data_IF_282657281576
#
_entry.id   IF_282657281576
#
_cell.length_a   1.000
_cell.length_b   1.000
_cell.length_c   1.000
_cell.angle_alpha   90.00
_cell.angle_beta   90.00
_cell.angle_gamma   90.00
#
_symmetry.space_group_name_H-M   'P 1'
#
loop_
_entity.id
_entity.type
_entity.pdbx_description
1 polymer ?
#
# COMPACT_ATOMS: atom_id res chain seq x y z
N UNK A 1 -4.95 -4.47 5.83
CA UNK A 1 -3.42 -4.09 5.27
C UNK A 1 -3.94 -3.06 3.50
N UNK A 2 -3.50 -2.08 3.91
CA UNK A 2 -4.11 -1.10 2.75
C UNK A 2 -3.32 -0.34 2.08
N UNK A 3 -2.52 -0.53 0.82
CA UNK A 3 -1.76 0.65 0.29
C UNK A 3 -3.06 1.45 -0.53
N UNK A 4 -2.63 2.99 -0.48
CA UNK A 4 -4.41 3.82 -0.56
C UNK A 4 -4.33 3.77 -2.16
N UNK A 5 -3.50 4.37 -2.60
CA UNK A 5 -3.17 5.17 -4.23
C UNK A 5 -1.78 5.87 -4.19
N UNK A 6 -1.45 5.89 -5.58
CA UNK A 6 0.11 7.16 -5.55
C UNK A 6 -1.04 8.10 -6.04
N UNK A 7 -0.34 9.07 -5.68
CA UNK A 7 -0.72 10.64 -4.95
C UNK A 7 0.90 11.59 -5.88
N UNK A 8 0.25 12.15 -7.22
CA UNK A 8 1.37 12.94 -7.90
C UNK A 8 0.84 14.06 -6.54
N UNK A 9 2.29 14.78 -6.80
CA UNK A 9 2.38 15.81 -6.14
C UNK A 9 2.61 16.89 -7.49
N UNK A 10 2.81 17.70 -6.74
CA UNK A 10 2.23 18.93 -7.63
C UNK A 10 3.05 20.28 -6.55
N UNK A 11 3.48 21.54 -7.43
CA UNK A 11 4.29 22.36 -6.77
C UNK A 11 2.93 23.46 -5.89
N UNK A 12 1.51 23.24 -6.30
CA UNK A 12 0.59 24.17 -6.38
C UNK A 12 0.31 25.36 -6.00
N UNK A 13 -0.27 26.00 -5.87
CA UNK A 13 -0.30 28.04 -5.99
C UNK A 13 0.80 28.49 -4.55
N UNK A 14 1.42 29.51 -5.25
CA UNK A 14 2.23 30.16 -4.54
C UNK A 14 3.32 29.53 -3.20
N UNK A 15 3.75 28.29 -3.87
CA UNK A 15 5.03 27.86 -4.00
C UNK A 15 6.20 27.26 -4.49
N UNK A 16 7.58 27.12 -4.40
CA UNK A 16 8.57 26.79 -5.19
C UNK A 16 8.77 25.48 -5.39
N UNK A 17 9.34 24.76 -6.64
CA UNK A 17 9.44 23.36 -6.68
C UNK A 17 9.70 22.50 -5.02
N UNK A 18 11.07 22.96 -4.94
CA UNK A 18 11.86 22.90 -3.68
C UNK A 18 10.95 22.97 -2.32
N UNK A 19 10.24 23.79 -1.88
CA UNK A 19 9.42 24.26 -1.16
C UNK A 19 8.15 23.28 -0.87
N UNK A 20 7.72 23.01 -2.10
CA UNK A 20 6.99 21.81 -2.10
C UNK A 20 6.83 20.33 -1.94
N UNK A 21 8.47 20.50 -2.28
CA UNK A 21 9.26 18.41 -1.89
C UNK A 21 9.73 18.49 -0.55
N UNK A 22 10.20 20.00 -0.13
CA UNK A 22 10.76 19.95 1.50
C UNK A 22 9.09 20.13 2.21
N UNK A 23 8.42 20.10 2.19
CA UNK A 23 7.05 20.55 2.79
C UNK A 23 6.63 18.74 3.35
N UNK A 24 6.47 18.22 2.16
CA UNK A 24 6.15 16.65 2.59
C UNK A 24 7.30 15.88 2.70
N UNK A 25 8.36 16.11 2.58
CA UNK A 25 9.52 15.07 3.16
C UNK A 25 9.77 15.55 4.71
N UNK A 26 9.74 16.96 5.29
CA UNK A 26 9.75 17.55 6.53
C UNK A 26 8.15 16.69 7.48
N UNK A 27 7.11 16.84 6.72
CA UNK A 27 5.99 16.36 6.93
C UNK A 27 6.16 14.50 7.57
N UNK A 28 6.70 13.89 6.87
CA UNK A 28 6.71 12.49 6.37
C UNK A 28 8.14 11.93 7.30
N UNK A 29 9.44 12.68 7.70
CA UNK A 29 10.21 12.81 8.48
C UNK A 29 10.39 12.94 9.63
N UNK A 30 9.24 13.56 10.09
CA UNK A 30 8.95 13.90 11.28
C UNK A 30 9.81 12.82 12.62
N UNK A 31 10.38 13.38 13.25
CA UNK A 31 11.75 12.42 14.17
C UNK A 31 10.46 11.96 15.32
N UNK A 32 9.34 12.77 16.10
CA UNK A 32 8.39 11.90 16.43
C UNK A 32 7.47 10.82 16.29
N UNK A 33 7.50 10.62 15.07
CA UNK A 33 6.71 10.05 14.20
C UNK A 33 7.58 8.57 13.55
N UNK A 34 9.14 8.46 13.28
CA UNK A 34 9.99 7.95 12.64
C UNK A 34 11.03 7.70 13.79
N UNK A 35 10.86 7.49 15.21
CA UNK A 35 11.99 7.13 16.02
C UNK A 35 13.34 8.19 15.99
N UNK A 36 12.64 8.86 15.89
CA UNK A 36 14.26 10.32 15.65
C UNK A 36 14.69 10.19 14.40
N UNK A 37 13.99 9.76 13.29
CA UNK A 37 14.72 9.11 12.39
C UNK A 37 15.60 8.04 12.00
N UNK A 38 15.64 6.84 12.65
CA UNK A 38 15.93 5.64 12.40
C UNK A 38 15.25 5.42 11.46
N UNK A 39 14.42 5.32 11.22
CA UNK A 39 12.81 4.36 10.38
C UNK A 39 12.47 5.40 8.94
N UNK A 40 14.10 5.92 8.51
CA UNK A 40 13.84 6.88 7.21
C UNK A 40 14.84 6.10 6.81
N UNK A 41 14.65 5.96 5.33
CA UNK A 41 15.72 5.07 4.04
C UNK A 41 15.42 5.65 2.97
N UNK A 42 16.79 6.26 2.85
CA UNK A 42 16.83 6.79 0.97
C UNK A 42 17.19 5.91 0.04
N UNK A 43 16.87 5.64 -0.97
CA UNK A 43 17.70 5.20 -2.09
C UNK A 43 17.84 6.08 -3.37
N UNK A 44 18.91 6.15 -3.74
CA UNK A 44 20.16 6.56 -4.75
C UNK A 44 19.37 8.47 -4.66
N UNK A 45 19.37 8.61 -2.91
CA UNK A 45 19.17 10.24 -2.57
C UNK A 45 19.40 9.81 -0.66
N UNK A 46 20.07 10.93 -0.37
CA UNK A 46 19.88 11.34 1.34
C UNK A 46 18.51 11.67 1.59
N UNK A 47 18.05 11.05 2.94
CA UNK A 47 16.43 11.90 2.91
C UNK A 47 16.25 13.19 3.50
N UNK A 48 17.82 13.70 4.18
CA UNK A 48 17.67 15.03 4.37
C UNK A 48 18.18 16.23 3.40
N UNK A 49 18.15 15.04 1.73
CA UNK A 49 18.99 16.56 1.35
C UNK A 49 17.33 16.35 -0.24
N UNK A 50 17.00 15.01 0.14
CA UNK A 50 16.20 14.55 -0.99
C UNK A 50 15.51 15.68 -1.83
N UNK A 51 15.09 17.13 -1.48
CA UNK A 51 13.98 18.32 -1.87
C UNK A 51 15.31 18.52 -2.84
N UNK A 52 16.08 18.57 -2.46
CA UNK A 52 17.12 19.76 -3.26
C UNK A 52 17.73 18.35 -4.53
N UNK A 53 18.09 16.75 -4.38
CA UNK A 53 18.41 16.16 -4.81
C UNK A 53 17.46 15.51 -6.40
N UNK A 54 16.04 16.18 -5.81
CA UNK A 54 14.40 16.04 -6.73
C UNK A 54 14.71 16.91 -7.62
N UNK A 55 15.25 18.00 -7.09
CA UNK A 55 14.86 19.54 -7.75
C UNK A 55 16.01 19.08 -8.86
N UNK A 56 17.38 18.92 -8.60
CA UNK A 56 18.17 18.57 -9.20
C UNK A 56 18.13 17.74 -10.73
N UNK A 57 17.92 16.59 -10.19
CA UNK A 57 17.44 15.52 -10.90
C UNK A 57 16.56 15.97 -12.01
N UNK A 58 15.56 17.17 -11.63
CA UNK A 58 14.65 17.61 -12.79
C UNK A 58 15.28 18.58 -13.67
N UNK A 59 16.13 19.86 -13.01
CA UNK A 59 16.89 20.62 -14.01
C UNK A 59 17.73 19.76 -14.82
N UNK A 60 18.21 18.48 -14.40
CA UNK A 60 19.12 17.54 -15.45
C UNK A 60 18.16 17.40 -16.54
N UNK A 61 17.02 16.90 -16.11
CA UNK A 61 16.19 16.27 -17.07
C UNK A 61 15.28 17.38 -18.18
N UNK A 62 15.27 18.66 -17.80
CA UNK A 62 15.09 19.83 -18.80
C UNK A 62 16.74 20.23 -19.58
N UNK A 63 17.41 20.34 -19.12
CA UNK A 63 18.75 20.43 -19.49
C UNK A 63 18.77 19.46 -20.36
N UNK A 64 18.46 18.03 -20.56
CA UNK A 64 18.73 16.76 -21.36
C UNK A 64 18.14 16.49 -22.34
N UNK A 65 16.30 17.08 -21.97
CA UNK A 65 15.34 16.90 -22.83
C UNK A 65 15.23 18.10 -23.71
N UNK A 66 15.05 19.08 -22.99
CA UNK A 66 14.16 20.34 -23.27
C UNK A 66 13.17 20.38 -23.09
N UNK A 67 12.21 19.43 -22.39
CA UNK A 67 10.76 19.00 -21.77
C UNK A 67 10.78 20.00 -20.67
N UNK A 68 9.70 21.21 -20.83
CA UNK A 68 9.51 21.79 -19.65
C UNK A 68 7.88 22.10 -19.68
N UNK A 69 7.07 21.64 -18.42
CA UNK A 69 5.82 20.98 -18.06
C UNK A 69 5.68 22.55 -16.99
N UNK A 70 4.58 22.97 -17.28
CA UNK A 70 3.81 24.21 -16.31
C UNK A 70 3.47 23.95 -15.03
N UNK A 71 2.03 24.34 -14.69
CA UNK A 71 1.36 24.10 -13.50
C UNK A 71 0.80 23.05 -13.01
N UNK A 72 0.71 22.13 -14.39
CA UNK A 72 0.37 20.44 -14.13
C UNK A 72 1.37 19.47 -14.04
N UNK A 73 2.54 20.07 -13.89
CA UNK A 73 3.68 19.38 -13.68
C UNK A 73 3.92 18.28 -12.47
N UNK A 74 4.30 16.67 -12.27
CA UNK A 74 3.95 16.19 -11.74
C UNK A 74 5.29 16.13 -11.03
N UNK A 75 5.89 16.33 -9.68
CA UNK A 75 7.49 16.69 -9.34
C UNK A 75 7.71 15.61 -8.00
N UNK A 76 6.79 14.79 -8.35
CA UNK A 76 7.30 13.69 -7.14
C UNK A 76 5.86 12.91 -6.87
N UNK A 77 6.06 11.68 -6.33
CA UNK A 77 4.85 10.48 -6.16
C UNK A 77 4.75 10.22 -4.60
N UNK A 78 3.89 10.37 -4.07
CA UNK A 78 3.70 9.34 -2.94
C UNK A 78 2.57 8.31 -2.70
N UNK A 79 3.00 7.21 -1.95
CA UNK A 79 2.22 6.16 -1.89
C UNK A 79 2.37 6.31 -0.01
N UNK A 80 0.83 5.57 0.53
CA UNK A 80 0.52 4.98 1.47
C UNK A 80 0.96 3.74 2.33
N UNK A 81 1.08 2.83 2.72
CA UNK A 81 1.35 1.53 3.32
C UNK A 81 1.18 1.10 4.29
N UNK A 82 0.49 0.20 4.37
CA UNK A 82 -0.30 0.22 6.21
C UNK A 82 -0.42 -1.49 6.21
N UNK A 83 -0.01 -1.79 7.24
CA UNK A 83 0.09 -2.73 8.06
C UNK A 83 -0.65 -3.04 9.05
N UNK A 84 -1.41 -4.62 9.67
CA UNK A 84 -2.18 -4.69 10.49
C UNK A 84 -1.57 -4.51 11.91
N UNK A 85 -2.19 -3.74 13.16
CA UNK A 85 -1.52 -4.46 14.04
C UNK A 85 -0.87 -5.37 14.75
N UNK A 86 0.14 -5.45 15.25
CA UNK A 86 0.69 -6.35 16.11
C UNK A 86 1.56 -7.82 15.19
N UNK A 87 1.03 -7.38 13.61
CA UNK A 87 2.40 -8.13 12.58
C UNK A 87 3.30 -8.26 11.94
N UNK A 88 4.27 -7.08 12.49
CA UNK A 88 5.42 -6.18 11.90
C UNK A 88 5.89 -5.38 12.95
N UNK A 89 7.36 -5.52 12.66
CA UNK A 89 7.83 -4.55 13.58
C UNK A 89 7.91 -3.33 12.59
N UNK A 90 8.81 -2.29 13.15
CA UNK A 90 8.83 -1.16 12.63
C UNK A 90 9.77 -0.88 11.02
N UNK A 91 11.07 -1.52 11.68
CA UNK A 91 12.09 -2.18 10.85
C UNK A 91 11.90 -2.93 9.72
N UNK A 92 10.90 -3.87 9.87
CA UNK A 92 10.46 -4.76 8.82
C UNK A 92 9.31 -4.00 8.03
N UNK A 93 8.54 -3.06 8.52
CA UNK A 93 7.56 -2.49 7.73
C UNK A 93 8.72 -1.46 6.61
N UNK A 94 9.83 -0.94 7.75
CA UNK A 94 10.67 0.16 6.62
C UNK A 94 11.38 -0.60 5.35
N UNK A 95 12.04 -2.20 6.12
CA UNK A 95 12.42 -2.78 4.46
C UNK A 95 11.37 -3.09 3.72
N UNK A 96 10.10 -3.36 4.05
CA UNK A 96 8.93 -3.56 3.22
C UNK A 96 8.54 -2.81 1.90
N UNK A 97 8.87 -1.60 3.07
CA UNK A 97 8.38 -0.21 1.96
C UNK A 97 9.67 -0.01 1.23
N UNK A 98 11.16 0.04 1.14
CA UNK A 98 12.55 -0.21 0.34
C UNK A 98 12.20 -0.88 -0.69
N UNK A 99 11.51 -2.51 -0.19
CA UNK A 99 11.40 -3.34 -1.26
C UNK A 99 9.81 -3.00 -2.13
N UNK A 100 9.02 -2.69 -1.55
CA UNK A 100 7.82 -2.09 -2.76
C UNK A 100 8.39 -1.23 -3.36
N UNK A 101 9.22 -0.19 -3.18
CA UNK A 101 9.71 1.43 -4.17
C UNK A 101 10.76 0.71 -4.88
N UNK A 102 11.72 -0.25 -4.90
CA UNK A 102 12.75 -0.52 -5.90
C UNK A 102 11.74 -1.30 -6.64
N UNK A 103 10.91 -2.18 -6.72
CA UNK A 103 9.82 -3.15 -7.38
C UNK A 103 9.19 -2.30 -8.07
N UNK A 104 8.18 -1.60 -7.87
CA UNK A 104 7.10 -0.60 -8.17
C UNK A 104 7.87 0.64 -9.11
N UNK A 105 9.12 1.09 -8.68
CA UNK A 105 9.80 2.11 -9.71
C UNK A 105 10.37 1.36 -10.43
N UNK A 106 11.11 0.15 -10.39
CA UNK A 106 12.10 -0.71 -11.07
C UNK A 106 13.57 -0.25 -10.84
N UNK A 107 13.63 0.43 -9.51
CA UNK A 107 14.84 0.73 -9.14
C UNK A 107 15.40 1.97 -10.04
N UNK A 108 15.03 3.08 -10.77
CA UNK A 108 15.07 3.66 -11.84
C UNK A 108 14.60 4.92 -11.18
N UNK A 109 14.17 5.37 -9.82
CA UNK A 109 13.85 6.15 -9.43
C UNK A 109 14.38 6.61 -7.83
N UNK A 110 15.08 7.32 -7.81
CA UNK A 110 15.34 7.95 -6.48
C UNK A 110 14.08 7.92 -5.21
N UNK A 111 13.93 7.68 -4.22
CA UNK A 111 12.60 7.38 -3.56
C UNK A 111 13.51 7.05 -1.51
N UNK A 112 12.55 8.12 -0.72
CA UNK A 112 11.90 8.24 0.83
C UNK A 112 11.27 7.31 1.11
N UNK A 113 11.50 6.33 2.03
CA UNK A 113 10.94 5.81 2.63
C UNK A 113 10.72 5.87 4.57
N UNK A 114 9.43 6.19 5.14
CA UNK A 114 9.43 6.88 6.25
C UNK A 114 8.31 6.20 7.39
N UNK A 115 8.87 4.72 8.42
CA UNK A 115 8.02 4.43 8.66
C UNK A 115 7.03 5.62 9.89
N UNK A 116 6.17 5.35 10.30
CA UNK A 116 5.37 6.16 10.71
C UNK A 116 5.05 4.95 12.32
N UNK A 117 5.22 5.53 13.35
CA UNK A 117 4.79 4.52 14.53
C UNK A 117 4.02 5.37 15.37
N UNK A 118 3.55 6.62 15.40
CA UNK A 118 2.36 7.44 16.12
C UNK A 118 1.04 7.05 16.17
N UNK A 119 1.00 6.14 15.50
CA UNK A 119 -0.64 5.28 15.11
C UNK A 119 -0.53 3.95 15.83
N UNK A 120 -1.60 3.36 16.45
CA UNK A 120 -2.38 2.06 16.53
C UNK A 120 -2.08 1.24 15.62
N UNK A 121 -1.69 0.95 14.13
CA UNK A 121 -1.14 0.83 13.33
C UNK A 121 0.34 1.11 12.63
N UNK A 122 1.54 0.48 12.64
CA UNK A 122 2.82 1.00 11.83
C UNK A 122 2.07 0.88 10.35
N UNK A 123 2.90 1.93 9.38
CA UNK A 123 2.88 2.51 7.97
C UNK A 123 3.98 2.96 7.72
N UNK A 124 4.24 2.94 6.33
CA UNK A 124 5.13 3.72 5.34
C UNK A 124 4.30 4.58 4.99
N UNK A 125 5.31 5.73 4.85
CA UNK A 125 5.05 6.89 3.47
C UNK A 125 5.84 6.91 2.59
N UNK A 126 6.00 6.70 1.75
CA UNK A 126 6.72 6.18 0.06
C UNK A 126 6.53 7.42 -0.95
N UNK A 127 7.57 7.91 -0.93
CA UNK A 127 7.71 9.33 -1.94
C UNK A 127 9.19 8.85 -2.96
N UNK A 128 8.80 8.91 -4.15
CA UNK A 128 9.98 9.07 -5.61
C UNK A 128 9.88 10.42 -6.40
N UNK A 129 11.01 10.21 -6.52
CA UNK A 129 11.22 11.21 -8.05
C UNK A 129 10.25 10.84 -9.23
N UNK A 130 9.78 12.22 -9.49
CA UNK A 130 8.79 11.78 -11.21
C UNK A 130 9.98 11.74 -12.23
N UNK A 131 11.41 11.52 -11.76
CA UNK A 131 12.21 11.92 -12.67
C UNK A 131 12.83 10.84 -12.44
N UNK A 132 13.55 9.51 -13.96
CA UNK A 132 14.30 9.01 -13.70
C UNK A 132 16.00 8.83 -13.17
N UNK A 133 16.60 8.13 -12.98
CA UNK A 133 18.05 8.19 -12.10
C UNK A 133 19.04 8.57 -13.88
N UNK A 134 18.20 8.27 -15.29
CA UNK A 134 19.05 8.41 -16.07
C UNK A 134 18.78 9.87 -16.49
N UNK A 135 17.64 10.50 -16.10
CA UNK A 135 17.36 12.05 -16.32
C UNK A 135 16.55 11.72 -17.62
N UNK A 136 16.68 10.81 -18.25
CA UNK A 136 16.07 11.20 -19.86
C UNK A 136 14.11 11.13 -20.13
N UNK A 137 13.86 10.48 -18.81
CA UNK A 137 12.32 10.69 -18.57
C UNK A 137 11.36 10.74 -17.04
N UNK A 138 10.43 11.18 -17.49
CA UNK A 138 9.71 11.02 -15.89
C UNK A 138 9.13 9.45 -16.09
N UNK A 139 8.52 9.38 -14.93
CA UNK A 139 7.73 8.21 -14.22
C UNK A 139 6.12 8.53 -15.03
N UNK A 140 5.38 7.39 -15.62
CA UNK A 140 4.52 7.62 -16.27
C UNK A 140 3.32 7.06 -15.61
N UNK A 141 2.47 7.38 -14.41
CA UNK A 141 1.44 6.82 -13.72
C UNK A 141 0.76 6.69 -14.99
N UNK A 142 -0.36 5.48 -14.60
CA UNK A 142 -1.06 4.87 -16.14
C UNK A 142 -2.84 4.11 -15.19
N UNK A 143 -3.42 4.20 -15.95
CA UNK A 143 -5.19 3.48 -15.53
C UNK A 143 -4.88 2.38 -15.05
N UNK A 144 -5.07 1.81 -13.52
CA UNK A 144 -5.49 0.93 -13.40
C UNK A 144 -3.88 0.71 -12.38
N UNK A 145 -2.85 1.94 -12.00
CA UNK A 145 -2.24 2.20 -11.27
C UNK A 145 -2.37 1.76 -9.85
N UNK A 146 -3.59 2.54 -9.11
CA UNK A 146 -3.70 1.64 -7.78
C UNK A 146 -4.19 0.30 -7.64
N UNK A 147 -4.61 -0.35 -8.52
CA UNK A 147 -4.82 -1.81 -8.76
C UNK A 147 -3.12 -2.95 -8.59
N UNK A 148 -2.66 -1.84 -9.41
CA UNK A 148 -1.30 -2.38 -9.74
C UNK A 148 -0.46 -2.49 -8.37
N UNK A 149 -0.22 -1.17 -7.74
CA UNK A 149 0.31 -1.12 -6.53
C UNK A 149 -0.68 -1.87 -5.25
N UNK A 150 -1.63 -1.67 -5.34
CA UNK A 150 -1.93 -2.61 -4.08
C UNK A 150 -1.71 -4.57 -4.61
N UNK A 151 -1.60 -5.06 -5.77
CA UNK A 151 -1.26 -6.01 -6.36
C UNK A 151 -0.02 -6.29 -5.53
N UNK A 152 1.10 -5.89 -5.92
CA UNK A 152 2.08 -5.17 -5.57
C UNK A 152 2.16 -5.36 -4.07
N UNK A 153 1.54 -4.68 -3.45
CA UNK A 153 1.44 -4.49 -1.61
C UNK A 153 1.24 -6.31 -1.30
N UNK A 154 -0.01 -6.39 -1.76
CA UNK A 154 -0.21 -7.42 -1.41
C UNK A 154 0.56 -9.01 -1.22
N UNK A 155 1.01 -8.87 -2.94
CA UNK A 155 2.47 -9.82 -2.98
C UNK A 155 3.47 -9.32 -2.31
N UNK A 156 3.78 -8.31 -1.61
CA UNK A 156 5.10 -8.00 -0.64
C UNK A 156 4.39 -8.87 0.85
N UNK A 157 3.30 -8.66 1.15
CA UNK A 157 2.71 -8.76 2.44
C UNK A 157 2.67 -10.59 2.65
N UNK A 158 2.19 -10.67 1.37
CA UNK A 158 2.20 -12.50 1.41
C UNK A 158 3.50 -12.90 1.79
N UNK A 159 4.52 -12.44 0.74
CA UNK A 159 5.76 -13.06 0.59
C UNK A 159 6.78 -13.22 2.02
N UNK A 160 6.33 -12.23 3.04
CA UNK A 160 6.65 -12.18 4.33
C UNK A 160 5.66 -12.76 5.23
N UNK A 161 4.48 -13.65 5.02
CA UNK A 161 3.60 -14.15 6.32
C UNK A 161 2.60 -13.02 6.22
N UNK A 162 2.27 -12.26 6.09
CA UNK A 162 1.29 -10.98 6.76
C UNK A 162 0.18 -11.19 6.13
N UNK A 163 -0.84 -10.58 7.27
CA UNK A 163 -2.24 -10.64 6.22
C UNK A 163 -2.84 -9.59 4.97
N UNK A 164 -3.17 -9.96 3.95
CA UNK A 164 -3.50 -9.47 3.02
C UNK A 164 -5.13 -9.06 3.23
N UNK A 165 -5.64 -8.10 2.88
CA UNK A 165 -7.09 -7.47 2.36
C UNK A 165 -7.82 -8.43 1.86
N UNK A 166 -8.08 -9.21 1.76
CA UNK A 166 -8.42 -10.31 0.71
C UNK A 166 -10.14 -10.14 -0.44
N UNK A 167 -10.84 -9.54 0.26
CA UNK A 167 -12.05 -9.05 -0.40
C UNK A 167 -11.92 -7.29 0.49
N UNK A 168 -11.43 -6.53 -0.46
CA UNK A 168 -11.44 -5.08 -0.35
C UNK A 168 -13.03 -4.51 -0.96
N UNK A 169 -13.75 -3.83 0.27
CA UNK A 169 -14.82 -3.47 -0.15
C UNK A 169 -14.45 -2.03 -1.05
N UNK A 170 -14.84 -1.92 -2.36
CA UNK A 170 -14.67 -1.22 -2.86
C UNK A 170 -14.53 0.43 -2.45
N UNK A 171 -15.51 0.55 -1.66
CA UNK A 171 -15.62 1.94 -0.95
C UNK A 171 -15.22 1.67 0.57
N UNK A 172 -14.19 2.17 1.34
CA UNK A 172 -14.44 2.38 2.45
C UNK A 172 -15.81 1.84 3.04
N UNK A 173 -16.14 1.63 4.14
CA UNK A 173 -17.33 1.89 4.91
C UNK A 173 -17.10 3.54 5.44
N UNK A 174 -18.59 3.79 4.86
CA UNK A 174 -18.88 5.81 5.49
C UNK A 174 -18.21 5.44 6.99
N UNK A 175 -18.02 6.72 7.82
CA UNK A 175 -18.23 6.21 9.23
C UNK A 175 -19.70 6.04 9.83
N UNK A 176 -20.53 6.30 9.56
CA UNK A 176 -21.99 5.63 9.74
C UNK A 176 -21.77 4.47 9.81
N UNK A 177 -20.97 3.23 8.41
CA UNK A 177 -21.49 2.40 8.13
C UNK A 177 -20.51 1.00 9.27
N UNK A 178 -19.49 2.27 10.02
CA UNK A 178 -18.71 1.44 10.55
C UNK A 178 -18.93 1.47 11.87
N UNK A 179 -19.71 2.22 12.65
CA UNK A 179 -20.44 2.28 13.84
C UNK A 179 -21.47 1.13 14.49
N UNK A 180 -21.91 0.38 12.96
CA UNK A 180 -22.72 -0.72 13.19
C UNK A 180 -23.84 -0.31 13.66
N UNK A 181 -24.83 -0.74 15.01
CA UNK A 181 -26.04 -0.43 15.28
C UNK A 181 -25.77 0.67 16.58
N UNK A 182 -24.42 1.21 17.13
CA UNK A 182 -24.13 2.83 17.72
C UNK A 182 -24.07 3.65 17.11
N UNK A 183 -24.59 3.34 15.12
CA UNK A 183 -24.61 4.88 14.60
C UNK A 183 -25.79 5.43 14.49
N UNK A 184 -25.16 6.60 14.80
CA UNK A 184 -26.57 7.70 14.52
C UNK A 184 -27.52 7.46 13.56
N UNK A 185 -28.72 6.98 13.36
CA UNK A 185 -29.69 6.78 12.65
C UNK A 185 -29.54 8.09 11.31
N UNK A 186 -29.36 7.55 10.11
CA UNK A 186 -29.63 8.88 9.30
C UNK A 186 -30.74 9.46 9.19
N UNK A 187 -30.91 10.85 8.55
CA UNK A 187 -31.77 11.46 8.38
C UNK A 187 -32.83 10.98 7.65
N UNK A 188 -32.60 10.30 6.98
CA UNK A 188 -33.27 9.09 5.52
C UNK A 188 -34.40 8.08 6.83
N UNK A 189 -33.24 7.53 7.32
CA UNK A 189 -33.88 6.33 8.74
C UNK A 189 -34.72 7.32 9.09
N UNK A 190 -34.60 7.98 10.09
CA UNK A 190 -35.48 8.88 11.36
C UNK A 190 -36.49 9.38 10.78
N UNK A 191 -36.61 9.93 9.57
CA UNK A 191 -37.97 9.98 8.71
C UNK A 191 -38.55 8.77 8.25
N UNK A 192 -38.11 7.45 7.80
CA UNK A 192 -38.87 6.55 7.85
C UNK A 192 -39.10 5.70 9.16
N UNK A 193 -38.28 5.85 10.12
CA UNK A 193 -39.14 5.54 11.49
C UNK A 193 -40.45 6.57 11.99
N UNK A 194 -40.20 7.81 11.51
CA UNK A 194 -41.29 8.53 12.39
C UNK A 194 -42.71 8.24 11.24
N UNK A 195 -42.31 7.88 9.92
CA UNK A 195 -43.33 7.31 8.88
C UNK A 195 -44.28 6.38 9.58
N UNK A 196 -42.94 5.16 9.90
CA UNK A 196 -43.75 3.96 10.39
C UNK A 196 -44.46 4.15 11.39
N UNK A 197 -43.82 4.89 12.48
CA UNK A 197 -44.84 5.25 13.70
C UNK A 197 -46.13 5.74 14.28
N UNK A 198 -46.07 6.94 12.40
CA UNK A 198 -47.01 7.49 12.32
C UNK A 198 -48.33 6.23 11.57
N UNK A 199 -47.96 5.53 10.95
CA UNK A 199 -48.70 4.88 10.37
C UNK A 199 -49.14 3.46 11.04
N UNK A 200 -48.24 3.15 12.08
CA UNK A 200 -48.90 2.27 13.47
C UNK A 200 -49.69 2.99 14.13
N UNK A 201 -50.51 3.87 13.93
CA UNK A 201 -51.55 5.23 14.63
C UNK A 201 -52.66 4.94 13.66
N UNK A 202 -52.50 4.16 12.65
CA UNK A 202 -53.64 3.79 11.49
C UNK A 202 -54.47 5.36 11.21
N UNK A 203 -53.69 6.10 10.59
CA UNK A 203 -54.75 7.21 10.09
C UNK A 203 -55.33 6.92 8.72
N UNK A 204 -56.19 7.75 9.01
CA UNK A 204 -57.75 7.44 7.79
C UNK A 204 -57.59 7.76 6.72
N UNK A 205 -56.72 8.88 6.81
CA UNK A 205 -55.72 9.94 5.72
C UNK A 205 -54.66 10.21 5.24
N UNK A 206 -54.36 10.53 3.77
CA UNK A 206 -53.20 11.22 4.10
C UNK A 206 -52.74 11.98 4.65
N UNK A 207 -53.58 13.31 4.75
CA UNK A 207 -53.85 14.52 5.49
C UNK A 207 -53.56 14.18 7.14
N UNK A 208 -53.93 13.16 7.80
CA UNK A 208 -54.06 13.00 8.98
C UNK A 208 -52.74 12.28 9.52
N UNK A 209 -51.97 11.54 8.14
CA UNK A 209 -50.88 11.01 8.34
C UNK A 209 -49.60 12.00 8.16
N UNK A 210 -50.17 13.52 7.65
CA UNK A 210 -48.93 14.46 7.77
C UNK A 210 -49.15 15.09 9.06
N UNK A 211 -50.73 14.95 9.72
CA UNK A 211 -50.69 15.40 10.89
C UNK A 211 -49.55 15.04 12.41
N UNK A 212 -49.98 13.50 11.81
CA UNK A 212 -49.21 12.96 13.28
C UNK A 212 -47.77 13.03 12.76
N UNK A 213 -47.10 13.33 12.02
CA UNK A 213 -45.88 13.92 11.21
C UNK A 213 -45.07 15.07 11.77
N UNK A 214 -46.16 16.02 11.87
CA UNK A 214 -46.33 17.19 12.37
C UNK A 214 -45.89 17.51 13.69
N UNK A 215 -47.31 16.44 14.27
CA UNK A 215 -46.93 16.20 16.04
C UNK A 215 -45.56 15.29 16.31
N UNK A 216 -45.12 14.65 15.80
CA UNK A 216 -43.52 13.86 15.99
C UNK A 216 -42.75 15.07 15.66
N UNK A 217 -42.85 16.13 15.36
CA UNK A 217 -41.66 17.23 14.91
C UNK A 217 -41.39 17.14 13.89
N UNK A 218 -41.73 16.43 12.79
CA UNK A 218 -41.40 16.94 11.12
C UNK A 218 -42.43 18.12 10.99
N UNK A 219 -41.24 19.23 10.13
CA UNK A 219 -41.83 20.02 9.41
C UNK A 219 -42.30 19.42 7.89
N UNK A 220 -43.76 19.67 7.69
CA UNK A 220 -43.90 19.16 5.67
C UNK A 220 -43.92 20.10 5.16
N UNK A 221 -43.46 20.38 4.17
CA UNK A 221 -43.58 21.82 3.20
C UNK A 221 -44.00 20.90 1.63
N UNK A 222 -45.26 21.37 0.85
CA UNK A 222 -45.14 20.74 -0.34
C UNK A 222 -44.33 21.68 -1.42
N UNK A 223 -43.92 21.26 -2.71
CA UNK A 223 -43.48 22.28 -3.64
C UNK A 223 -43.57 20.90 -5.27
N UNK A 224 -44.38 22.08 -5.76
CA UNK A 224 -45.12 20.71 -6.78
C UNK A 224 -45.97 19.82 -6.40
N UNK A 225 -45.83 18.54 -7.04
CA UNK A 225 -46.57 17.03 -6.87
C UNK A 225 -45.64 16.37 -5.32
N UNK A 226 -44.59 16.87 -4.94
CA UNK A 226 -43.80 16.39 -4.23
C UNK A 226 -44.06 16.87 -2.36
N UNK A 227 -43.99 16.22 -1.81
CA UNK A 227 -43.84 16.89 -0.37
C UNK A 227 -42.64 16.33 -0.19
N UNK A 228 -41.84 16.95 1.16
CA UNK A 228 -40.59 17.11 1.91
C UNK A 228 -41.16 17.39 2.83
N UNK A 229 -40.14 16.34 3.93
CA UNK A 229 -40.36 16.20 5.47
C UNK A 229 -38.75 16.77 5.95
N UNK A 230 -38.62 17.20 7.14
CA UNK A 230 -37.63 17.86 7.70
C UNK A 230 -37.99 18.13 9.16
N UNK A 231 -37.22 17.09 9.77
CA UNK A 231 -36.93 17.37 11.76
C UNK A 231 -36.56 18.29 12.39
N UNK A 232 -36.88 18.96 13.06
CA UNK A 232 -36.83 20.45 13.71
C UNK A 232 -34.96 19.95 14.16
N UNK A 233 -34.33 21.68 13.81
CA UNK A 233 -33.06 21.47 13.33
C UNK A 233 -32.21 20.99 12.44
N UNK A 234 -32.82 20.68 11.64
CA UNK A 234 -32.22 20.39 10.38
C UNK A 234 -31.53 21.71 9.21
N UNK A 235 -30.87 21.33 8.15
CA UNK A 235 -30.77 22.59 7.40
C UNK A 235 -31.80 22.56 6.50
N UNK A 236 -31.92 20.98 5.83
CA UNK A 236 -31.75 20.85 4.51
C UNK A 236 -33.39 19.11 4.50
N UNK A 237 -34.28 19.89 3.97
CA UNK A 237 -35.55 18.94 3.74
C UNK A 237 -35.52 17.80 3.00
N UNK A 238 -36.03 16.73 3.12
CA UNK A 238 -35.80 15.49 2.40
C UNK A 238 -37.09 15.24 1.67
N UNK A 239 -36.91 14.73 0.07
CA UNK A 239 -38.65 14.33 -0.79
C UNK A 239 -38.88 13.45 0.09
N UNK A 240 -40.25 12.84 0.11
CA UNK A 240 -40.77 11.66 0.57
C UNK A 240 -40.26 10.61 -0.64
N UNK A 241 -40.33 10.53 -1.70
CA UNK A 241 -40.07 10.31 -2.61
C UNK A 241 -38.76 9.57 -2.57
N UNK A 242 -37.64 9.90 -1.67
CA UNK A 242 -36.62 9.90 -2.10
C UNK A 242 -35.79 8.88 -0.62
N UNK A 243 -36.98 8.66 -0.22
CA UNK A 243 -36.67 7.62 1.38
C UNK A 243 -36.83 6.29 0.92
N UNK A 244 -36.82 6.00 -0.66
CA UNK A 244 -36.92 4.49 -1.03
C UNK A 244 -38.49 3.85 -1.20
N UNK A 245 -38.46 3.00 -2.10
CA UNK A 245 -39.61 1.80 -1.94
C UNK A 245 -40.56 1.67 -0.81
N UNK A 246 -41.55 1.85 -0.74
CA UNK A 246 -42.75 1.71 0.34
C UNK A 246 -42.98 3.21 0.92
N UNK A 247 -42.21 4.18 0.72
CA UNK A 247 -41.94 5.61 1.40
C UNK A 247 -42.34 6.88 0.67
N UNK A 248 -42.52 6.67 -0.51
CA UNK A 248 -42.83 7.40 -1.84
C UNK A 248 -44.48 8.09 -1.17
N UNK A 249 -44.72 8.79 -1.83
CA UNK A 249 -46.02 9.49 -1.89
C UNK A 249 -47.41 8.79 -2.39
N UNK A 250 -47.10 7.44 -3.49
CA UNK A 250 -47.92 6.97 -4.05
C UNK A 250 -48.31 5.65 -3.61
N UNK A 251 -47.02 5.30 -2.69
CA UNK A 251 -46.96 3.89 -1.87
C UNK A 251 -47.60 4.03 -0.82
N UNK A 252 -47.44 5.72 0.07
CA UNK A 252 -47.91 5.89 1.39
C UNK A 252 -49.51 6.09 0.86
N UNK A 253 -50.01 6.84 -0.08
CA UNK A 253 -51.20 6.80 -0.32
C UNK A 253 -51.96 5.10 -0.60
N UNK A 254 -51.51 4.61 -1.42
CA UNK A 254 -51.85 2.81 -1.81
C UNK A 254 -51.52 2.05 -0.10
N UNK A 255 -50.57 2.47 0.59
CA UNK A 255 -51.30 1.74 1.97
C UNK A 255 -52.62 1.78 2.45
N UNK A 256 -52.22 3.47 2.37
CA UNK A 256 -53.74 4.46 3.65
C UNK A 256 -55.45 3.72 2.67
N UNK A 257 -55.26 3.87 1.61
CA UNK A 257 -56.31 3.37 0.41
C UNK A 257 -56.47 1.49 0.70
N UNK A 258 -55.85 1.01 1.83
CA UNK A 258 -55.77 -0.65 1.98
C UNK A 258 -55.32 -1.22 0.61
N UNK A 259 -54.37 -0.86 -0.39
CA UNK A 259 -54.21 -1.43 -1.54
C UNK A 259 -53.26 -2.42 -1.66
N UNK A 260 -52.26 -1.81 -0.48
CA UNK A 260 -50.48 -1.88 -0.26
C UNK A 260 -50.55 -2.66 1.09
N UNK A 261 -49.94 -3.67 1.39
CA UNK A 261 -49.24 -3.45 2.49
C UNK A 261 -48.14 -2.67 3.18
N UNK A 262 -47.87 -2.39 3.78
CA UNK A 262 -46.93 -1.20 4.46
C UNK A 262 -45.98 -2.42 5.15
N UNK A 263 -44.43 -2.04 4.11
CA UNK A 263 -43.50 -3.17 5.06
C UNK A 263 -42.19 -2.69 5.18
N UNK A 264 -42.11 -2.51 6.80
CA UNK A 264 -40.97 -1.29 7.14
C UNK A 264 -39.81 -2.55 6.61
N UNK A 265 -38.32 -1.28 6.43
CA UNK A 265 -37.40 -2.29 5.40
C UNK A 265 -36.67 -2.87 6.49
N UNK A 266 -36.44 -4.32 6.19
CA UNK A 266 -35.52 -5.32 7.05
C UNK A 266 -34.34 -5.02 6.70
N UNK A 267 -33.00 -4.72 7.72
CA UNK A 267 -31.71 -5.16 7.17
C UNK A 267 -31.26 -6.79 6.89
N UNK A 268 -31.16 -7.30 6.15
CA UNK A 268 -30.44 -8.63 5.85
C UNK A 268 -28.91 -9.29 5.99
N UNK A 269 -29.27 -9.99 6.80
CA UNK A 269 -27.84 -10.46 7.16
C UNK A 269 -27.77 -11.92 6.98
N UNK A 270 -27.01 -12.52 6.00
CA UNK A 270 -27.36 -14.45 5.58
C UNK A 270 -25.69 -15.00 5.92
N UNK A 271 -25.83 -16.08 6.80
CA UNK A 271 -25.43 -17.14 6.90
C UNK A 271 -25.55 -18.02 5.85
N UNK A 272 -24.33 -19.00 5.47
CA UNK A 272 -24.44 -19.96 4.84
C UNK A 272 -23.50 -21.10 5.77
N UNK A 273 -23.92 -22.64 5.00
CA UNK A 273 -23.79 -23.37 6.26
C UNK A 273 -22.35 -24.35 5.47
N UNK A 274 -21.51 -25.03 6.52
CA UNK A 274 -20.70 -25.64 6.10
C UNK A 274 -20.73 -27.42 5.53
N UNK A 275 -19.83 -27.61 4.95
CA UNK A 275 -19.64 -29.03 4.38
C UNK A 275 -18.89 -29.79 5.50
N UNK A 276 -18.84 -30.88 5.57
CA UNK A 276 -17.42 -32.31 6.23
C UNK A 276 -16.17 -32.96 5.47
N UNK A 277 -15.18 -32.83 6.01
CA UNK A 277 -14.13 -32.68 5.43
C UNK A 277 -13.60 -34.29 5.76
N UNK A 278 -12.85 -35.20 5.45
CA UNK A 278 -12.19 -36.42 6.30
C UNK A 278 -10.81 -36.07 6.39
N UNK A 279 -10.36 -36.77 7.82
CA UNK A 279 -8.88 -36.09 8.42
C UNK A 279 -7.84 -37.02 7.69
N UNK A 280 -7.56 -37.65 6.43
CA UNK A 280 -6.52 -38.26 5.78
C UNK A 280 -6.21 -37.81 4.95
N UNK A 281 -7.00 -36.84 3.95
CA UNK A 281 -6.49 -35.92 3.19
C UNK A 281 -5.80 -34.61 3.92
N UNK A 282 -6.15 -34.48 4.83
CA UNK A 282 -5.44 -33.28 5.53
C UNK A 282 -3.53 -33.37 6.62
N UNK A 283 -3.16 -34.90 6.41
CA UNK A 283 -2.03 -34.38 6.88
C UNK A 283 -1.27 -34.71 5.70
N UNK A 284 -1.35 -35.09 4.66
CA UNK A 284 -0.97 -34.94 3.02
C UNK A 284 -0.92 -33.77 2.34
N UNK A 285 -1.86 -32.33 2.77
CA UNK A 285 -1.63 -31.37 2.84
C UNK A 285 -1.08 -30.43 3.70
N UNK A 286 -0.79 -30.54 4.63
CA UNK A 286 -0.09 -29.95 5.29
C UNK A 286 1.62 -29.84 4.87
N UNK A 287 1.94 -31.42 4.97
CA UNK A 287 3.19 -32.03 4.61
C UNK A 287 3.41 -31.46 2.81
N UNK A 288 2.77 -31.61 1.75
CA UNK A 288 2.67 -31.23 0.73
C UNK A 288 2.96 -29.35 1.05
N UNK A 289 2.08 -28.51 1.94
CA UNK A 289 2.19 -27.19 2.14
C UNK A 289 3.82 -26.67 2.19
N UNK A 290 3.99 -27.24 3.53
CA UNK A 290 5.37 -27.45 4.24
C UNK A 290 6.52 -27.22 3.51
N UNK A 291 6.80 -28.38 2.24
CA UNK A 291 7.32 -29.15 1.41
C UNK A 291 7.47 -27.81 0.39
N UNK A 292 6.37 -27.58 0.02
CA UNK A 292 6.18 -26.14 -1.21
C UNK A 292 6.89 -24.67 -0.79
N UNK A 293 6.39 -24.64 0.57
CA UNK A 293 6.62 -23.33 1.61
C UNK A 293 8.12 -23.19 1.44
N UNK A 294 8.98 -24.53 2.28
CA UNK A 294 10.29 -24.40 1.82
C UNK A 294 11.29 -24.49 0.71
N UNK A 295 10.70 -24.82 -0.30
CA UNK A 295 11.21 -24.97 -1.42
C UNK A 295 11.39 -23.54 -1.78
N UNK A 296 9.89 -22.99 -1.67
CA UNK A 296 9.64 -21.27 -2.06
C UNK A 296 10.70 -20.29 -1.71
N UNK A 297 11.13 -20.90 -0.58
CA UNK A 297 12.10 -19.76 0.55
C UNK A 297 13.07 -19.85 0.33
N UNK A 298 13.88 -21.31 -0.13
CA UNK A 298 15.32 -21.71 -0.47
C UNK A 298 15.47 -20.54 -1.99
N UNK A 299 14.64 -20.76 -2.72
CA UNK A 299 14.32 -19.87 -4.09
C UNK A 299 14.05 -18.29 -4.16
N UNK A 300 13.94 -18.45 -3.10
CA UNK A 300 14.08 -16.75 -2.56
C UNK A 300 15.23 -16.22 -2.28
N UNK A 301 16.03 -16.94 -1.27
CA UNK A 301 17.03 -17.28 -0.89
C UNK A 301 18.37 -17.33 -1.81
N UNK A 302 18.29 -18.12 -2.70
CA UNK A 302 18.70 -17.77 -3.97
C UNK A 302 19.04 -16.78 -4.50
N UNK A 303 17.77 -16.17 -5.25
CA UNK A 303 17.20 -15.10 -6.03
C UNK A 303 18.20 -14.09 -5.26
N UNK A 304 17.68 -13.40 -3.67
CA UNK A 304 18.61 -12.71 -3.01
C UNK A 304 20.29 -12.57 -2.71
N UNK A 305 20.41 -13.96 -2.84
CA UNK A 305 21.81 -14.42 -2.85
C UNK A 305 23.27 -13.76 -4.20
N UNK A 306 22.32 -14.22 -5.05
CA UNK A 306 23.03 -13.75 -7.07
C UNK A 306 22.08 -12.27 -6.77
N UNK A 307 21.23 -11.58 -6.28
CA UNK A 307 21.37 -9.97 -6.42
C UNK A 307 22.25 -8.97 -5.64
N UNK A 308 22.67 -9.69 -4.42
CA UNK A 308 23.65 -9.39 -3.72
C UNK A 308 25.07 -9.45 -4.70
N UNK A 309 25.57 -10.74 -4.82
CA UNK A 309 26.27 -11.22 -5.77
C UNK A 309 26.86 -9.94 -6.93
N UNK A 310 25.51 -10.29 -8.07
CA UNK A 310 25.37 -8.62 -8.64
C UNK A 310 25.78 -7.40 -8.79
N UNK A 311 25.66 -6.63 -7.51
CA UNK A 311 25.90 -5.80 -7.05
C UNK A 311 26.85 -5.52 -6.73
N UNK A 312 27.67 -6.52 -5.81
CA UNK A 312 29.22 -6.80 -5.50
C UNK A 312 30.21 -6.83 -6.59
N UNK A 313 29.70 -7.30 -7.61
CA UNK A 313 30.42 -7.14 -8.93
C UNK A 313 30.44 -6.20 -9.69
N UNK A 314 29.15 -5.20 -9.66
CA UNK A 314 28.90 -3.62 -9.92
C UNK A 314 29.95 -3.08 -9.68
N UNK A 315 30.00 -2.95 -8.40
CA UNK A 315 30.55 -2.12 -7.26
C UNK A 315 32.52 -2.54 -7.75
N UNK A 316 32.66 -3.47 -7.51
CA UNK A 316 33.78 -4.28 -7.91
C UNK A 316 34.50 -3.64 -9.25
N UNK A 317 33.88 -3.69 -10.41
CA UNK A 317 34.29 -3.22 -11.83
C UNK A 317 34.42 -1.57 -11.67
N UNK A 318 33.56 -0.78 -11.05
CA UNK A 318 33.71 0.45 -10.95
C UNK A 318 34.97 0.65 -10.14
N UNK A 319 35.49 0.14 -9.44
CA UNK A 319 37.00 0.60 -8.92
C UNK A 319 37.53 -0.01 -9.34
N UNK A 320 37.62 -0.82 -10.33
CA UNK A 320 38.75 -1.49 -11.07
C UNK A 320 38.97 -0.88 -12.17
N UNK A 321 38.06 0.18 -12.78
CA UNK A 321 38.16 0.82 -13.45
C UNK A 321 38.43 2.30 -12.97
N UNK A 322 38.35 2.44 -12.38
CA UNK A 322 38.73 3.86 -11.81
C UNK A 322 40.15 3.39 -10.92
N UNK A 323 40.36 2.44 -10.58
CA UNK A 323 42.04 2.37 -10.34
C UNK A 323 42.74 2.42 -11.75
N UNK A 324 42.62 1.43 -12.59
CA UNK A 324 42.98 1.84 -13.92
C UNK A 324 43.10 2.85 -14.47
N UNK A 325 42.19 4.04 -14.71
CA UNK A 325 42.22 5.23 -15.20
C UNK A 325 43.28 6.14 -14.07
N UNK A 326 43.29 5.91 -13.03
CA UNK A 326 43.96 7.14 -11.80
C UNK A 326 44.92 6.45 -12.00
N UNK A 327 45.57 5.09 -11.99
CA UNK A 327 46.83 4.73 -11.67
C UNK A 327 48.26 5.50 -12.00
N UNK A 328 47.74 6.15 -13.35
CA UNK A 328 49.36 7.39 -13.67
C UNK A 328 49.43 8.03 -12.89
N UNK A 329 48.20 9.00 -12.71
CA UNK A 329 47.87 10.38 -11.80
C UNK A 329 48.16 10.17 -10.40
N UNK A 330 48.46 8.62 -9.80
CA UNK A 330 48.64 8.28 -8.68
C UNK A 330 49.70 8.00 -8.38
N UNK A 331 50.77 7.12 -9.37
CA UNK A 331 52.32 7.18 -8.97
C UNK A 331 52.71 8.47 -9.60
N UNK A 332 52.47 9.72 -10.70
CA UNK A 332 53.08 11.04 -10.35
C UNK A 332 53.17 11.65 -8.98
N UNK A 333 51.85 12.10 -8.32
CA UNK A 333 51.46 12.14 -7.11
C UNK A 333 52.25 11.49 -5.92
N UNK A 334 52.54 10.26 -6.35
CA UNK A 334 54.02 9.81 -5.19
C UNK A 334 54.72 10.33 -5.67
N UNK A 335 55.24 9.86 -6.74
CA UNK A 335 56.55 10.74 -7.15
C UNK A 335 57.07 11.84 -7.06
N UNK A 336 55.84 12.74 -7.02
CA UNK A 336 55.86 14.48 -6.12
C UNK A 336 56.00 14.77 -4.99
N UNK A 337 56.55 13.04 -3.72
CA UNK A 337 56.25 13.42 -2.64
C UNK A 337 55.37 13.60 -1.68
N UNK A 338 54.03 13.34 -2.60
CA UNK A 338 52.76 13.57 -2.26
C UNK A 338 52.04 15.16 -1.75
N UNK A 339 53.02 16.21 -2.66
CA UNK A 339 53.05 17.59 -2.73
C UNK A 339 51.52 17.85 -2.90
N UNK A 340 51.14 18.77 -2.18
CA UNK A 340 49.75 19.48 -1.62
C UNK A 340 48.74 20.27 -2.96
N UNK A 341 49.92 20.96 -3.41
CA UNK A 341 49.37 21.78 -4.98
C UNK A 341 49.33 20.76 -6.14
N UNK A 342 49.78 19.56 -5.83
CA UNK A 342 49.66 18.60 -6.88
C UNK A 342 48.13 18.15 -6.50
N UNK A 343 47.79 17.26 -5.24
CA UNK A 343 46.61 17.13 -4.42
C UNK A 343 45.43 18.33 -4.89
N UNK A 344 45.75 19.60 -4.80
CA UNK A 344 44.41 20.23 -5.12
C UNK A 344 44.29 20.37 -6.42
N UNK A 345 45.26 20.08 -7.04
CA UNK A 345 45.08 20.16 -8.74
C UNK A 345 44.16 18.77 -9.36
N UNK A 346 44.79 17.79 -8.45
CA UNK A 346 44.49 16.50 -8.74
C UNK A 346 43.22 15.50 -7.83
N UNK A 347 42.51 16.24 -7.19
CA UNK A 347 42.02 15.84 -5.69
C UNK A 347 40.90 14.37 -6.15
N UNK A 348 40.34 14.59 -7.06
CA UNK A 348 39.30 13.59 -7.62
C UNK A 348 39.87 12.89 -7.74
N UNK A 349 41.00 12.88 -8.91
CA UNK A 349 41.73 11.35 -9.10
C UNK A 349 42.41 10.84 -8.42
N UNK A 350 43.21 11.13 -7.37
CA UNK A 350 43.65 10.84 -6.28
C UNK A 350 42.87 10.03 -5.01
N UNK A 351 41.49 10.80 -5.14
CA UNK A 351 40.17 10.10 -3.96
C UNK A 351 39.93 8.97 -4.73
N UNK A 352 39.23 8.85 -5.70
CA UNK A 352 39.16 8.26 -6.53
C UNK A 352 40.07 6.68 -6.73
N UNK A 353 41.41 7.34 -6.65
CA UNK A 353 42.51 6.14 -6.60
C UNK A 353 42.29 5.31 -5.01
N UNK A 354 42.18 5.97 -3.84
CA UNK A 354 42.44 5.73 -2.65
C UNK A 354 41.05 4.71 -2.17
N UNK A 355 39.84 5.28 -2.86
CA UNK A 355 38.71 4.87 -2.81
C UNK A 355 38.87 3.26 -3.15
N UNK A 356 39.19 3.12 -4.38
CA UNK A 356 39.36 1.82 -5.43
C UNK A 356 40.55 0.96 -4.43
N UNK A 357 41.57 1.55 -3.91
CA UNK A 357 42.71 0.72 -3.28
C UNK A 357 41.35 0.08 -2.11
N UNK A 358 40.84 1.06 -1.11
CA UNK A 358 40.18 0.66 0.04
C UNK A 358 39.68 -0.03 -0.09
N UNK A 359 38.46 -0.35 -1.32
CA UNK A 359 37.96 -1.13 -1.28
C UNK A 359 38.27 -2.64 -1.46
N UNK A 360 39.95 -2.57 -2.50
CA UNK A 360 39.99 -3.84 -2.59
C UNK A 360 40.51 -4.43 -1.30
N UNK A 361 41.31 -3.32 -0.39
CA UNK A 361 41.73 -4.03 0.69
C UNK A 361 40.90 -4.36 1.67
N UNK A 362 39.72 -3.77 1.76
CA UNK A 362 38.60 -4.20 2.76
C UNK A 362 37.70 -5.42 2.29
N UNK A 363 37.67 -6.13 1.15
CA UNK A 363 37.38 -6.84 0.12
C UNK A 363 38.51 -8.21 0.19
N UNK A 364 39.16 -8.41 0.86
CA UNK A 364 40.25 -9.62 1.42
C UNK A 364 41.07 -9.77 0.14
N UNK A 365 41.09 -9.23 -1.28
CA UNK A 365 40.72 -10.04 -2.43
C UNK A 365 42.80 -10.43 -2.84
N UNK A 366 43.25 -11.27 -2.58
CA UNK A 366 44.71 -11.57 -3.34
C UNK A 366 44.61 -11.34 -4.57
N UNK A 367 44.00 -11.26 -5.39
CA UNK A 367 44.32 -11.65 -6.59
C UNK A 367 42.71 -11.03 -7.12
N UNK A 368 42.85 -10.29 -8.30
CA UNK A 368 41.71 -9.34 -8.26
C UNK A 368 41.20 -9.86 -10.12
N UNK A 369 40.09 -10.97 -10.00
CA UNK A 369 39.62 -11.05 -11.17
C UNK A 369 39.32 -9.98 -12.01
N UNK A 370 39.87 -10.32 -13.43
CA UNK A 370 39.86 -9.47 -14.66
C UNK A 370 37.80 -8.92 -14.79
N UNK A 371 38.19 -7.74 -15.67
CA UNK A 371 36.95 -7.20 -15.73
C UNK A 371 35.85 -8.09 -16.86
N UNK A 372 36.63 -8.65 -18.01
CA UNK A 372 35.89 -9.63 -18.48
C UNK A 372 35.62 -10.88 -17.71
N UNK A 373 36.31 -11.52 -17.11
CA UNK A 373 35.84 -12.53 -15.85
C UNK A 373 34.19 -12.04 -14.93
N UNK A 374 34.52 -10.84 -14.29
CA UNK A 374 33.59 -10.89 -13.52
C UNK A 374 32.04 -10.65 -15.03
N UNK A 375 32.44 -9.52 -15.91
CA UNK A 375 31.18 -9.83 -16.97
C UNK A 375 30.59 -11.14 -17.18
N UNK A 376 31.10 -11.93 -16.99
CA UNK A 376 30.88 -13.13 -17.30
C UNK A 376 30.41 -13.92 -16.11
N UNK A 377 30.43 -13.75 -15.02
CA UNK A 377 29.92 -14.17 -13.87
C UNK A 377 28.74 -13.36 -13.53
N UNK A 378 29.24 -12.10 -14.18
CA UNK A 378 27.56 -11.42 -14.18
C UNK A 378 26.42 -11.99 -14.96
N UNK A 379 26.92 -11.83 -16.06
CA UNK A 379 26.09 -12.70 -17.33
C UNK A 379 25.17 -13.78 -16.70
N UNK A 380 25.98 -15.07 -16.43
CA UNK A 380 25.64 -15.93 -15.76
C UNK A 380 24.89 -16.21 -14.85
N UNK A 381 25.02 -15.34 -13.84
CA UNK A 381 24.29 -14.86 -12.22
C UNK A 381 23.30 -14.34 -12.82
N UNK A 382 22.80 -13.31 -14.04
CA UNK A 382 21.58 -13.01 -14.03
C UNK A 382 20.42 -13.88 -15.73
N UNK A 383 21.49 -14.77 -15.71
CA UNK A 383 20.56 -15.84 -16.43
C UNK A 383 20.06 -16.71 -15.54
N UNK A 384 20.64 -17.45 -14.58
CA UNK A 384 20.51 -18.57 -13.83
C UNK A 384 19.28 -17.62 -12.62
N UNK A 385 19.04 -16.10 -12.52
CA UNK A 385 18.33 -15.30 -11.60
C UNK A 385 17.35 -15.50 -12.32
N UNK A 386 17.09 -15.12 -13.95
CA UNK A 386 16.17 -15.42 -14.63
C UNK A 386 15.57 -16.88 -15.05
N UNK A 387 16.13 -18.12 -14.48
CA UNK A 387 15.01 -19.06 -14.57
C UNK A 387 15.08 -19.44 -13.22
N UNK A 388 16.32 -19.03 -11.89
CA UNK A 388 14.86 -19.65 -10.93
C UNK A 388 14.41 -18.71 -10.03
N UNK A 389 13.86 -17.51 -11.06
CA UNK A 389 12.97 -16.55 -10.93
C UNK A 389 11.45 -16.84 -11.26
N UNK A 390 11.82 -17.72 -12.33
CA UNK A 390 10.43 -18.75 -13.56
C UNK A 390 9.75 -19.46 -12.60
N UNK A 391 11.17 -20.31 -11.99
CA UNK A 391 10.27 -21.29 -10.88
C UNK A 391 10.02 -21.07 -9.56
N UNK A 392 10.32 -19.53 -8.88
CA UNK A 392 10.01 -19.14 -7.81
C UNK A 392 8.70 -18.48 -7.81
N UNK A 393 8.15 -18.44 -9.34
CA UNK A 393 7.25 -17.84 -9.40
C UNK A 393 6.01 -18.63 -9.80
N UNK A 394 6.22 -19.61 -10.20
CA UNK A 394 5.43 -20.92 -10.36
C UNK A 394 5.24 -21.75 -8.75
N UNK A 395 6.41 -22.15 -7.80
CA UNK A 395 6.48 -22.42 -6.50
C UNK A 395 5.81 -21.79 -5.85
N UNK A 396 5.64 -19.87 -6.17
CA UNK A 396 4.79 -19.35 -5.15
C UNK A 396 3.17 -19.57 -5.77
N UNK A 397 2.52 -19.48 -7.00
CA UNK A 397 1.60 -20.34 -6.90
C UNK A 397 0.96 -21.42 -5.92
N UNK A 398 1.70 -22.76 -6.39
CA UNK A 398 1.54 -23.75 -6.18
C UNK A 398 1.33 -23.68 -4.27
N UNK A 399 2.05 -22.95 -3.68
CA UNK A 399 2.35 -22.38 -2.20
C UNK A 399 1.23 -21.89 -1.97
N UNK A 400 0.27 -21.11 -2.85
CA UNK A 400 -0.65 -20.52 -2.50
C UNK A 400 -1.70 -21.12 -2.62
N UNK A 401 -2.24 -21.71 -3.70
CA UNK A 401 -2.98 -23.13 -3.83
C UNK A 401 -3.54 -24.10 -2.39
N UNK A 402 -1.90 -24.65 -2.28
CA UNK A 402 -2.04 -25.52 -1.47
C UNK A 402 -2.13 -24.93 0.23
N UNK A 403 -1.95 -24.02 0.91
CA UNK A 403 -2.32 -22.65 1.76
C UNK A 403 -3.23 -22.45 1.84
N UNK A 404 -4.40 -21.80 0.99
CA UNK A 404 -5.78 -21.84 1.04
C UNK A 404 -6.13 -22.60 1.21
N UNK A 405 -5.97 -24.00 0.11
CA UNK A 405 -6.51 -24.94 0.69
C UNK A 405 -6.54 -26.02 1.92
N UNK A 406 -4.60 -25.21 2.90
CA UNK A 406 -5.04 -25.96 4.15
C UNK A 406 -6.09 -25.18 5.54
N UNK A 407 -5.74 -23.57 5.01
CA UNK A 407 -7.03 -22.84 5.63
C UNK A 407 -7.84 -22.77 5.78
N UNK A 408 -8.54 -23.19 4.83
CA UNK A 408 -9.70 -24.22 3.99
C UNK A 408 -10.30 -25.20 5.26
N UNK A 409 -9.69 -26.43 5.10
CA UNK A 409 -9.67 -27.40 5.98
C UNK A 409 -9.36 -26.95 7.15
N UNK A 410 -8.59 -26.74 7.69
CA UNK A 410 -8.41 -25.87 9.33
C UNK A 410 -9.60 -24.99 9.80
N UNK A 411 -9.60 -24.23 9.32
CA UNK A 411 -11.27 -24.17 9.61
C UNK A 411 -12.54 -24.65 9.57
N UNK A 412 -12.45 -25.40 8.56
CA UNK A 412 -13.98 -26.87 8.89
C UNK A 412 -13.71 -27.42 10.13
N UNK A 413 -11.98 -27.90 10.09
CA UNK A 413 -11.67 -29.12 11.42
C UNK A 413 -12.19 -27.90 13.20
N UNK A 414 -11.56 -26.71 12.75
CA UNK A 414 -11.70 -26.33 13.77
C UNK A 414 -13.41 -26.20 14.39
N UNK A 415 -14.41 -25.83 13.31
CA UNK A 415 -16.14 -25.87 13.23
C UNK A 415 -16.48 -27.03 13.85
N UNK A 416 -16.03 -28.36 13.69
CA UNK A 416 -16.42 -29.33 13.67
C UNK A 416 -15.79 -29.87 15.47
N UNK A 417 -14.57 -29.46 15.91
CA UNK A 417 -14.41 -29.59 17.55
C UNK A 417 -15.24 -28.84 18.07
N UNK A 418 -15.30 -27.13 17.60
CA UNK A 418 -16.42 -26.60 18.67
C UNK A 418 -17.80 -26.82 18.75
N UNK A 419 -18.15 -27.63 17.38
CA UNK A 419 -19.97 -28.13 17.83
C UNK A 419 -19.60 -29.56 18.14
N UNK A 420 -18.83 -30.55 18.60
CA UNK A 420 -19.09 -31.56 19.15
C UNK A 420 -18.98 -31.08 21.28
N UNK A 421 -17.96 -29.85 21.35
CA UNK A 421 -17.72 -29.42 22.56
C UNK A 421 -18.65 -28.97 22.99
N UNK A 422 -19.70 -28.32 22.08
CA UNK A 422 -21.19 -27.41 22.70
C UNK A 422 -22.36 -28.95 22.56
N UNK A 423 -21.96 -29.67 22.10
CA UNK A 423 -22.49 -30.97 22.29
C UNK A 423 -22.76 -31.87 23.25
N UNK A 424 -21.32 -31.99 23.79
CA UNK A 424 -20.88 -32.23 25.41
C UNK A 424 -21.61 -31.64 26.11
N UNK A 425 -21.66 -30.09 26.34
CA UNK A 425 -21.94 -29.29 27.58
C UNK A 425 -23.49 -29.43 27.95
N UNK A 426 -24.31 -29.43 26.39
CA UNK A 426 -25.58 -29.80 26.29
C UNK A 426 -25.94 -31.00 27.02
N UNK A 427 -25.28 -32.19 26.59
CA UNK A 427 -25.87 -33.53 27.33
C UNK A 427 -24.85 -33.67 28.96
N UNK A 428 -24.31 -32.59 29.58
CA UNK A 428 -23.93 -32.62 30.98
C UNK A 428 -25.52 -31.84 31.80
N UNK A 429 -25.98 -31.12 30.92
CA UNK A 429 -27.12 -30.43 32.12
C UNK A 429 -28.59 -31.26 32.04
N UNK A 430 -28.33 -32.08 31.34
CA UNK A 430 -30.10 -33.26 32.12
C UNK A 430 -30.05 -34.27 32.85
#
# INVERSE_FOLDING_TARGET
MATTRIMPLHVGKGRTESRAISDIIDYVANPKKTDNGRLITGYACDSRTADAEFLLAKRQYIAATGRVRGTDDVIAYHVRQSFRPGEITPEEANRLGVEFAKRFTKGNHAFVVCTHIDKSHIHNHIIWSSVSLEYDRKFRNFWGSTRAVRRLNDTICIENGLSIVENPKLHGKSYNKWLGDQAKPSHRELLRVAIDNALSQSPADFEELLKLLREYGCEVSKRGKSYRLKLSGWEKAARMDSLGEGYGLEDLRAVLLGKKAHTPRKKTVTQAEPPKINLLEYAVLEEKAAATTAHHNDLSAQIKAAEKRMAEIAVLRTHIVNYAKTREIYVAYRKAGYSKKFREEHEEEILLHQAAKNAFDEMGVKKLLKVKELQTEYAKLLEEKKKTYAEYRRSREEMRELLTAKANVDRVLKMEVEQDVEKEKDHGQR
#
